data_IF_128635778366
#
_entry.id   IF_128635778366
#
_cell.length_a   1.000
_cell.length_b   1.000
_cell.length_c   1.000
_cell.angle_alpha   90.00
_cell.angle_beta   90.00
_cell.angle_gamma   90.00
#
_symmetry.space_group_name_H-M   'P 1'
#
loop_
_entity.id
_entity.type
_entity.pdbx_description
1 polymer ?
#
# COMPACT_ATOMS: atom_id res chain seq x y z
N UNK A 1 29.83 -31.39 13.66
CA UNK A 1 28.63 -30.62 14.36
C UNK A 1 28.90 -29.08 14.08
N UNK A 2 27.92 -28.44 13.22
CA UNK A 2 27.35 -27.11 13.10
C UNK A 2 26.42 -26.76 12.34
N UNK A 3 25.06 -26.84 12.44
CA UNK A 3 23.60 -26.98 11.50
C UNK A 3 23.70 -25.29 11.84
N UNK A 4 23.48 -24.86 11.05
CA UNK A 4 23.48 -23.36 10.54
C UNK A 4 21.80 -23.53 10.39
N UNK A 5 20.91 -22.96 11.84
CA UNK A 5 20.00 -22.68 11.42
C UNK A 5 19.29 -21.88 10.41
N UNK A 6 18.65 -22.18 9.21
CA UNK A 6 18.19 -21.80 8.21
C UNK A 6 16.78 -21.34 8.74
N UNK A 7 16.44 -20.10 9.52
CA UNK A 7 15.21 -19.49 9.78
C UNK A 7 14.03 -19.82 8.72
N UNK A 8 13.65 -20.40 8.40
CA UNK A 8 12.45 -20.76 7.32
C UNK A 8 12.05 -18.85 6.90
N UNK A 9 12.07 -18.67 6.10
CA UNK A 9 11.48 -17.35 5.39
C UNK A 9 10.18 -17.56 4.87
N UNK A 10 9.32 -16.93 6.14
CA UNK A 10 8.25 -17.50 6.23
C UNK A 10 6.99 -16.64 5.08
N UNK A 11 7.65 -16.33 4.33
CA UNK A 11 6.98 -15.03 3.49
C UNK A 11 6.81 -15.46 1.63
N UNK A 12 5.97 -15.97 1.63
CA UNK A 12 5.75 -16.33 0.10
C UNK A 12 6.04 -15.67 -0.98
N UNK A 13 5.59 -14.19 -0.86
CA UNK A 13 5.64 -13.18 -2.13
C UNK A 13 7.09 -12.23 -2.20
N UNK A 14 7.27 -11.79 -3.56
CA UNK A 14 8.38 -10.83 -3.97
C UNK A 14 7.92 -9.79 -4.01
N UNK A 15 8.85 -9.03 -3.12
CA UNK A 15 8.17 -7.30 -3.16
C UNK A 15 8.82 -6.51 -3.85
N UNK A 16 8.00 -5.86 -4.62
CA UNK A 16 8.41 -4.73 -5.64
C UNK A 16 9.15 -3.35 -4.68
N UNK A 17 10.26 -2.82 -5.33
CA UNK A 17 10.85 -1.99 -4.57
C UNK A 17 10.60 -0.34 -5.13
N UNK A 18 9.23 -0.45 -4.88
CA UNK A 18 8.76 1.18 -5.82
C UNK A 18 7.58 1.42 -4.77
N UNK A 19 7.67 2.55 -4.84
CA UNK A 19 6.64 3.46 -4.06
C UNK A 19 5.66 3.97 -4.86
N UNK A 20 4.26 3.96 -4.62
CA UNK A 20 3.24 3.58 -5.14
C UNK A 20 2.41 4.86 -4.16
N UNK A 21 1.59 6.00 -5.16
CA UNK A 21 0.64 6.44 -4.14
C UNK A 21 -0.60 5.96 -3.75
N UNK A 22 -0.82 5.75 -2.71
CA UNK A 22 -2.07 5.16 -1.83
C UNK A 22 -3.24 6.68 -1.50
N UNK A 23 -4.41 5.93 -1.49
CA UNK A 23 -5.14 6.66 -1.42
C UNK A 23 -6.10 6.18 -0.31
N UNK A 24 -6.61 6.65 1.15
CA UNK A 24 -7.50 6.33 2.00
C UNK A 24 -8.92 7.46 2.24
N UNK A 25 -10.06 6.85 2.75
CA UNK A 25 -10.58 7.88 3.19
C UNK A 25 -10.08 9.07 4.11
N UNK A 26 -10.18 10.42 3.01
CA UNK A 26 -9.60 11.59 3.84
C UNK A 26 -7.99 11.88 4.12
N UNK A 27 -7.72 10.71 3.35
CA UNK A 27 -6.10 10.66 3.64
C UNK A 27 -5.43 10.57 2.56
N UNK A 28 -4.17 10.94 2.44
CA UNK A 28 -3.28 10.51 1.19
C UNK A 28 -1.93 9.85 2.12
N UNK A 29 -1.42 8.91 1.45
CA UNK A 29 -0.35 8.35 1.93
C UNK A 29 0.96 7.81 0.52
N UNK A 30 1.58 7.07 0.23
CA UNK A 30 2.92 6.58 0.00
C UNK A 30 3.57 5.29 0.69
N UNK A 31 3.40 4.17 -0.27
CA UNK A 31 3.62 3.13 0.31
C UNK A 31 5.28 2.80 -0.24
N UNK A 32 5.88 2.54 1.37
CA UNK A 32 6.79 2.11 1.47
C UNK A 32 7.80 1.05 1.22
N UNK A 33 8.28 0.61 0.07
CA UNK A 33 8.52 -0.30 -0.11
C UNK A 33 7.73 -1.65 -0.40
N UNK A 34 7.28 -2.87 -0.76
CA UNK A 34 6.81 -3.98 -0.44
C UNK A 34 5.73 -4.11 -0.35
N UNK A 35 4.71 -3.90 -1.94
CA UNK A 35 3.49 -4.33 -2.09
C UNK A 35 3.90 -5.83 -1.92
N UNK A 36 2.64 -6.64 -2.01
CA UNK A 36 2.35 -7.92 -2.06
C UNK A 36 1.02 -8.52 -2.43
N UNK A 37 0.84 -9.36 -3.07
CA UNK A 37 -0.40 -10.12 -3.44
C UNK A 37 -1.39 -9.81 -2.59
N UNK A 38 -1.21 -9.93 -1.23
CA UNK A 38 -1.69 -9.82 -0.29
C UNK A 38 -1.70 -9.16 1.56
N UNK A 39 -1.27 -7.74 0.54
CA UNK A 39 -1.07 -6.73 1.88
C UNK A 39 -0.10 -5.83 1.48
N UNK A 40 0.09 -4.61 2.09
CA UNK A 40 1.78 -3.22 1.61
C UNK A 40 1.43 -2.70 3.08
N UNK A 41 2.68 -2.09 2.95
CA UNK A 41 3.17 -1.45 4.10
C UNK A 41 3.03 0.23 3.44
N UNK A 42 2.78 1.26 3.95
CA UNK A 42 2.38 2.63 3.84
C UNK A 42 2.65 3.59 4.74
N UNK A 43 2.91 4.67 4.10
CA UNK A 43 3.23 6.13 5.38
C UNK A 43 1.74 7.02 5.10
N UNK A 44 1.35 7.10 6.27
CA UNK A 44 0.43 8.68 6.07
C UNK A 44 0.42 9.29 6.76
N UNK A 45 0.08 11.10 7.05
CA UNK A 45 -0.15 12.10 7.81
C UNK A 45 -1.64 11.66 8.77
N UNK A 46 -1.49 11.49 9.74
CA UNK A 46 -3.39 11.67 9.97
C UNK A 46 -3.20 12.43 11.72
N UNK A 47 -4.17 12.92 11.63
CA UNK A 47 -4.38 13.27 13.15
C UNK A 47 -5.03 12.40 14.24
N UNK A 48 -6.18 11.52 13.49
CA UNK A 48 -6.58 10.16 14.07
C UNK A 48 -6.17 9.33 13.69
N UNK A 49 -5.01 8.84 14.84
CA UNK A 49 -4.48 7.12 15.01
C UNK A 49 -5.39 6.38 15.30
N UNK A 50 -6.90 6.34 15.54
CA UNK A 50 -7.13 5.15 16.29
C UNK A 50 -7.95 4.33 15.18
N UNK A 51 -8.13 5.49 14.39
CA UNK A 51 -8.65 5.13 13.09
C UNK A 51 -7.52 4.19 12.05
N UNK A 52 -6.43 3.86 12.58
CA UNK A 52 -5.54 2.80 12.20
C UNK A 52 -4.93 1.93 13.12
N UNK A 53 -6.12 1.67 13.99
CA UNK A 53 -6.03 0.95 15.10
C UNK A 53 -5.84 -0.77 14.26
N UNK A 54 -5.14 -1.92 15.53
CA UNK A 54 -5.02 -2.95 14.80
C UNK A 54 -6.78 -4.01 14.68
N UNK A 55 -6.73 -4.87 13.18
CA UNK A 55 -8.33 -5.04 13.26
C UNK A 55 -9.06 -3.90 12.50
N UNK A 56 -9.19 -2.90 12.12
CA UNK A 56 -9.60 -1.29 11.77
C UNK A 56 -9.52 -2.09 9.94
N UNK A 57 -10.86 -2.39 9.52
CA UNK A 57 -11.09 -2.60 7.98
C UNK A 57 -10.99 -0.88 7.40
N UNK A 58 -9.81 -0.68 6.07
CA UNK A 58 -9.82 0.82 5.96
C UNK A 58 -9.87 0.13 4.00
N UNK A 59 -10.80 0.87 3.29
CA UNK A 59 -10.70 0.77 2.10
C UNK A 59 -9.49 1.78 1.47
N UNK A 60 -9.12 0.84 0.39
CA UNK A 60 -7.78 1.50 -0.16
C UNK A 60 -8.10 1.48 -1.91
N UNK A 61 -7.01 2.37 -2.13
CA UNK A 61 -6.79 3.11 -3.75
C UNK A 61 -5.27 2.97 -3.90
N UNK A 62 -4.49 2.11 -4.75
CA UNK A 62 -3.66 2.31 -4.93
C UNK A 62 -3.21 2.88 -6.55
N UNK A 63 -2.47 3.60 -6.37
CA UNK A 63 -2.20 4.17 -7.96
C UNK A 63 -0.78 4.00 -8.82
N UNK A 64 -0.81 3.24 -9.97
CA UNK A 64 0.30 2.75 -10.28
C UNK A 64 0.29 3.22 -11.68
N UNK A 65 1.58 3.32 -11.95
CA UNK A 65 1.31 4.02 -13.81
C UNK A 65 2.43 2.74 -14.41
N UNK A 66 1.70 2.27 -15.68
CA UNK A 66 2.60 1.32 -16.33
C UNK A 66 3.09 1.92 -17.86
N UNK A 67 3.72 1.83 -17.64
CA UNK A 67 5.14 1.89 -19.34
C UNK A 67 4.79 0.92 -20.48
N UNK A 68 3.22 0.73 -21.27
CA UNK A 68 3.09 -0.30 -22.18
C UNK A 68 4.29 0.71 -23.44
N UNK A 69 4.66 -0.29 -23.96
CA UNK A 69 5.82 0.00 -24.89
C UNK A 69 4.73 0.26 -26.50
N UNK A 70 5.31 1.76 -27.04
CA UNK A 70 3.98 1.66 -28.41
C UNK A 70 2.76 2.39 -28.02
N UNK A 71 2.08 2.19 -26.96
CA UNK A 71 0.85 2.31 -26.11
C UNK A 71 0.96 3.75 -25.51
N UNK A 72 1.64 4.19 -24.92
CA UNK A 72 2.14 5.55 -24.50
C UNK A 72 1.89 5.23 -22.59
N UNK A 73 2.14 5.77 -21.49
CA UNK A 73 1.94 5.81 -20.01
C UNK A 73 0.17 5.49 -19.76
N UNK A 74 0.19 4.88 -18.75
CA UNK A 74 -1.29 4.50 -18.44
C UNK A 74 -1.81 4.85 -17.23
N UNK A 75 -2.34 5.26 -16.86
CA UNK A 75 -2.92 5.15 -14.66
C UNK A 75 -3.29 3.69 -14.95
N UNK A 76 -3.21 3.18 -13.84
CA UNK A 76 -3.79 1.65 -13.24
C UNK A 76 -4.31 2.20 -11.86
N UNK A 77 -5.60 2.38 -11.69
CA UNK A 77 -5.77 2.06 -10.23
C UNK A 77 -6.29 0.80 -9.35
N UNK A 78 -5.47 0.11 -8.53
CA UNK A 78 -6.03 -0.84 -8.16
C UNK A 78 -6.67 -0.87 -6.39
N UNK A 79 -7.97 -1.04 -6.53
CA UNK A 79 -9.19 -0.72 -5.25
C UNK A 79 -9.01 -1.60 -4.69
N UNK A 80 -9.55 -1.85 -3.32
CA UNK A 80 -10.31 -2.81 -2.59
C UNK A 80 -9.86 -2.54 -1.08
N UNK A 81 -10.12 -2.99 -0.13
CA UNK A 81 -10.29 -2.90 1.24
C UNK A 81 -9.08 -4.23 2.22
N UNK A 82 -8.73 -3.74 3.11
CA UNK A 82 -7.92 -4.39 3.93
C UNK A 82 -7.69 -4.14 5.45
N UNK A 83 -7.42 -4.96 6.19
CA UNK A 83 -7.55 -4.57 7.26
C UNK A 83 -6.07 -4.13 8.42
N UNK A 84 -5.84 -3.74 8.93
CA UNK A 84 -4.74 -3.12 9.57
C UNK A 84 -4.29 -3.94 10.89
N UNK A 85 -2.54 -4.38 10.40
CA UNK A 85 -2.22 -5.32 11.30
C UNK A 85 -1.44 -4.92 12.38
N UNK A 86 -0.59 -3.80 12.02
CA UNK A 86 0.05 -3.07 12.84
C UNK A 86 -0.27 -1.81 12.43
N UNK A 87 0.52 -0.42 13.16
CA UNK A 87 0.51 0.80 12.65
C UNK A 87 2.26 1.07 14.09
N UNK A 88 2.82 1.71 13.62
CA UNK A 88 4.42 2.63 14.10
C UNK A 88 3.83 3.85 13.91
N UNK A 89 4.32 4.80 15.20
CA UNK A 89 4.21 6.45 14.80
C UNK A 89 5.64 6.33 14.64
N UNK A 90 6.07 7.15 12.72
CA UNK A 90 7.64 7.24 12.62
C UNK A 90 8.02 8.96 13.12
N UNK A 91 6.87 9.67 13.03
CA UNK A 91 7.13 10.92 13.74
C UNK A 91 6.02 11.92 13.69
N UNK A 92 6.22 12.97 14.64
CA UNK A 92 5.13 13.85 14.27
C UNK A 92 5.09 15.39 13.28
N UNK A 93 4.37 16.03 13.00
CA UNK A 93 4.34 16.87 12.05
C UNK A 93 3.49 18.19 12.75
N UNK A 94 3.19 19.39 11.99
CA UNK A 94 2.64 20.16 11.99
C UNK A 94 0.90 19.91 11.52
N UNK A 95 1.20 18.85 10.95
CA UNK A 95 -0.40 18.44 10.34
C UNK A 95 -0.62 16.99 10.54
N UNK A 96 -0.18 16.45 11.81
CA UNK A 96 -1.06 15.47 12.41
C UNK A 96 0.57 14.09 13.01
N UNK A 97 0.12 13.01 12.71
CA UNK A 97 1.74 12.10 13.04
C UNK A 97 1.40 11.10 12.11
N UNK A 98 3.05 11.14 11.16
CA UNK A 98 3.22 10.56 10.53
C UNK A 98 3.27 9.04 11.05
N UNK A 99 2.47 8.01 10.62
CA UNK A 99 2.36 6.86 10.88
C UNK A 99 2.52 6.04 9.81
N UNK A 100 3.20 5.13 10.22
CA UNK A 100 3.86 3.84 9.06
C UNK A 100 2.73 2.36 9.36
N UNK A 101 2.05 2.14 8.74
CA UNK A 101 0.90 1.49 8.76
C UNK A 101 1.24 -0.12 7.87
N UNK A 102 1.02 -1.25 8.72
CA UNK A 102 1.00 -2.54 7.93
C UNK A 102 -0.58 -3.00 7.80
N UNK A 103 -1.19 -3.31 6.47
CA UNK A 103 -3.06 -3.49 5.87
C UNK A 103 -2.24 -4.76 5.58
N UNK A 104 -3.56 -6.16 5.74
CA UNK A 104 -3.23 -7.22 5.11
C UNK A 104 -4.51 -6.82 4.25
N UNK A 105 -5.18 -7.50 3.09
CA UNK A 105 -5.52 -7.10 2.34
C UNK A 105 -6.82 -8.17 2.46
N UNK A 106 -7.81 -7.93 2.41
CA UNK A 106 -8.95 -8.54 2.90
C UNK A 106 -9.78 -9.68 1.77
N UNK A 107 -9.08 -9.11 0.41
CA UNK A 107 -9.56 -9.70 -0.88
C UNK A 107 -8.83 -9.24 -2.03
N UNK A 108 -8.81 -9.98 -3.06
CA UNK A 108 -8.22 -9.45 -4.37
C UNK A 108 -8.23 -8.28 -4.84
N UNK A 109 -7.21 -7.20 -4.80
CA UNK A 109 -7.51 -5.94 -5.48
C UNK A 109 -8.10 -5.84 -6.56
N UNK A 110 -9.09 -5.56 -6.95
CA UNK A 110 -10.06 -4.63 -8.40
C UNK A 110 -8.86 -3.77 -9.10
N UNK A 111 -8.53 -4.55 -10.57
CA UNK A 111 -8.00 -3.61 -11.26
C UNK A 111 -9.12 -2.65 -12.14
N UNK A 112 -8.94 -0.81 -11.77
CA UNK A 112 -9.53 -0.53 -12.60
C UNK A 112 -8.78 0.24 -14.06
N UNK A 113 -8.79 0.39 -14.53
CA UNK A 113 -7.76 1.12 -15.78
C UNK A 113 -8.48 2.08 -16.24
N UNK A 114 -7.42 3.61 -15.88
CA UNK A 114 -8.42 4.86 -16.75
C UNK A 114 -8.20 4.85 -17.94
N UNK A 115 -9.30 5.03 -18.28
CA UNK A 115 -9.35 5.80 -19.60
C UNK A 115 -8.75 6.90 -19.51
N UNK A 116 -7.56 6.90 -20.33
CA UNK A 116 -6.81 8.25 -21.07
C UNK A 116 -8.13 8.39 -22.28
N UNK A 117 -8.85 10.11 -21.65
CA UNK A 117 -9.31 10.56 -22.47
C UNK A 117 -8.83 11.40 -23.76
N UNK A 118 -8.49 10.45 -25.07
CA UNK A 118 -7.94 10.64 -25.89
C UNK A 118 -9.05 12.78 -26.37
N UNK A 119 -8.28 13.75 -25.76
CA UNK A 119 -8.68 14.80 -26.52
C UNK A 119 -8.48 14.37 -28.22
N UNK A 120 -9.19 14.69 -28.88
CA UNK A 120 -9.40 15.32 -30.35
C UNK A 120 -8.85 16.70 -30.79
#
# INVERSE_FOLDING_TARGET
>A
MMTGDRVPDRRADKRLDRSFQITLPGHKGETVNHISSTGVYFEVIANDIEAFSPGMTIPVQINASSIIPGISTREINLNGSGSVVRYDIKGTTNHGNRLGVAMRFDDKLDLQMGLSQRSL
#
